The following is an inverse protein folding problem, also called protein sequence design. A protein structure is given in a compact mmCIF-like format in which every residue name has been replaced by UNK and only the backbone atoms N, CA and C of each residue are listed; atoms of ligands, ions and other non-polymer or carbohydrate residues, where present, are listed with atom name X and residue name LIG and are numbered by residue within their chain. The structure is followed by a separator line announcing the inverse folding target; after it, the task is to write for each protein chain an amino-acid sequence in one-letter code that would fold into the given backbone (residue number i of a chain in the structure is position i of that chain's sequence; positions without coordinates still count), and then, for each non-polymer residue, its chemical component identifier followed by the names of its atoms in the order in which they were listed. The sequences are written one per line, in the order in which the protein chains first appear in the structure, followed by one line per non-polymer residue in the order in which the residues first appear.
data_IF_015034881674
#
_entry.id   IF_015034881674
#
_cell.length_a   1.000
_cell.length_b   1.000
_cell.length_c   1.000
_cell.angle_alpha   90.00
_cell.angle_beta   90.00
_cell.angle_gamma   90.00
#
_symmetry.space_group_name_H-M   'P 1'
#
loop_
_entity.id
_entity.type
_entity.pdbx_description
1 polymer ?
#
# COMPACT_ATOMS: atom_id res chain seq x y z
N UNK A 1 -21.69 9.38 -6.89
CA UNK A 1 -20.25 9.65 -6.90
C UNK A 1 -19.49 9.30 -7.72
N UNK A 2 -19.67 8.07 -7.98
CA UNK A 2 -18.31 7.11 -8.91
C UNK A 2 -19.27 5.71 -9.64
N UNK A 3 -19.88 5.33 -9.87
CA UNK A 3 -20.92 4.42 -10.57
C UNK A 3 -21.05 4.74 -11.95
N UNK A 4 -20.72 5.86 -12.49
CA UNK A 4 -19.99 6.12 -14.02
C UNK A 4 -18.32 5.88 -14.49
N UNK A 5 -17.97 5.39 -13.20
CA UNK A 5 -16.31 5.53 -13.70
C UNK A 5 -15.99 4.17 -13.28
N UNK A 6 -15.11 3.93 -14.78
CA UNK A 6 -14.15 2.53 -14.79
C UNK A 6 -13.10 2.14 -13.36
N UNK A 7 -12.91 1.35 -13.41
CA UNK A 7 -11.70 1.16 -12.82
C UNK A 7 -10.24 1.81 -13.11
N UNK A 8 -10.17 1.42 -14.61
CA UNK A 8 -8.71 3.13 -15.15
C UNK A 8 -9.24 4.60 -14.93
N UNK A 9 -10.38 4.94 -14.69
CA UNK A 9 -10.44 5.89 -14.56
C UNK A 9 -10.78 6.53 -13.24
N UNK A 10 -11.07 5.63 -12.43
CA UNK A 10 -10.65 5.90 -10.43
C UNK A 10 -9.68 6.08 -10.62
N UNK A 11 -8.54 5.05 -11.27
CA UNK A 11 -6.85 4.91 -10.42
C UNK A 11 -6.59 5.91 -11.16
N UNK A 12 -6.43 6.74 -11.96
CA UNK A 12 -6.31 7.91 -13.04
C UNK A 12 -6.49 9.28 -12.12
N UNK A 13 -7.30 9.15 -11.56
CA UNK A 13 -7.63 10.17 -10.36
C UNK A 13 -7.09 11.01 -9.75
N UNK A 14 -6.86 11.95 -8.90
CA UNK A 14 -6.11 12.87 -8.21
C UNK A 14 -6.57 12.72 -6.58
N UNK A 15 -6.34 12.87 -5.72
CA UNK A 15 -7.05 13.10 -4.25
C UNK A 15 -7.74 14.13 -4.66
N UNK A 16 -7.77 15.57 -4.96
CA UNK A 16 -8.61 16.71 -4.91
C UNK A 16 -9.99 16.31 -5.60
N UNK A 17 -9.35 15.23 -6.98
CA UNK A 17 -10.88 14.67 -7.73
C UNK A 17 -11.40 14.00 -6.63
N UNK A 18 -11.06 13.08 -6.23
CA UNK A 18 -11.72 12.30 -5.15
C UNK A 18 -12.59 13.29 -3.71
N UNK A 19 -11.91 14.30 -3.58
CA UNK A 19 -12.41 15.29 -2.37
C UNK A 19 -13.68 16.29 -3.20
N UNK A 20 -13.32 16.56 -4.45
CA UNK A 20 -14.76 17.22 -4.95
C UNK A 20 -15.75 16.53 -5.05
N UNK A 21 -15.91 14.81 -5.51
CA UNK A 21 -16.97 14.19 -5.81
C UNK A 21 -17.43 13.72 -4.04
N UNK A 22 -16.75 13.97 -3.40
CA UNK A 22 -17.01 12.98 -2.60
C UNK A 22 -16.62 14.43 -1.03
N UNK A 23 -17.13 15.14 -0.57
CA UNK A 23 -16.33 16.38 0.37
C UNK A 23 -16.28 15.43 1.45
N UNK A 24 -16.95 14.63 2.32
CA UNK A 24 -17.03 14.00 3.34
C UNK A 24 -16.04 12.84 3.55
N UNK A 25 -15.64 12.51 2.48
CA UNK A 25 -14.77 11.11 2.60
C UNK A 25 -13.74 10.58 1.29
N UNK A 26 -13.41 11.32 0.45
CA UNK A 26 -13.01 11.62 -0.94
C UNK A 26 -11.74 11.15 -0.60
N UNK A 27 -10.69 11.93 0.47
CA UNK A 27 -9.75 11.76 0.49
C UNK A 27 -9.61 9.99 1.50
N UNK A 28 -10.35 9.97 1.95
CA UNK A 28 -10.30 8.24 2.63
C UNK A 28 -10.17 7.41 1.29
N UNK A 29 -11.25 7.63 0.18
CA UNK A 29 -11.68 6.56 -0.88
C UNK A 29 -10.18 6.73 -1.55
N UNK A 30 -9.95 7.85 -2.08
CA UNK A 30 -8.44 7.93 -2.44
C UNK A 30 -7.33 7.10 -1.80
N UNK A 31 -7.09 7.53 -0.55
CA UNK A 31 -6.22 6.34 0.27
C UNK A 31 -6.55 5.15 0.15
N UNK A 32 -7.73 4.69 0.38
CA UNK A 32 -8.13 3.07 0.19
C UNK A 32 -7.04 2.48 -1.38
N UNK A 33 -8.24 3.66 -2.77
CA UNK A 33 -7.18 3.16 -3.82
C UNK A 33 -5.94 3.26 -3.94
N UNK A 34 -5.14 4.00 -3.61
CA UNK A 34 -3.89 4.09 -3.61
C UNK A 34 -3.30 2.93 -2.83
N UNK A 35 -3.52 2.25 -1.80
CA UNK A 35 -3.32 1.70 -1.14
C UNK A 35 -3.57 -0.08 -2.13
N UNK A 36 -4.50 0.09 -2.40
CA UNK A 36 -5.04 -1.35 -3.36
C UNK A 36 -4.28 -0.98 -4.71
N UNK A 37 -3.86 -0.11 -4.98
CA UNK A 37 -2.78 0.28 -6.40
C UNK A 37 -1.56 -0.67 -5.97
N UNK A 38 -0.77 0.33 -4.79
CA UNK A 38 -0.06 -0.26 -3.97
C UNK A 38 0.66 -1.78 -3.56
N UNK A 39 -0.99 -2.52 -3.72
CA UNK A 39 -0.61 -3.93 -3.23
C UNK A 39 -0.65 -4.74 -4.59
N UNK A 40 -1.18 -4.07 -5.95
CA UNK A 40 -1.31 -4.51 -7.51
C UNK A 40 0.46 -4.85 -7.89
N UNK A 41 1.09 -3.38 -7.63
CA UNK A 41 2.28 -3.31 -7.88
C UNK A 41 3.92 -4.35 -7.21
N UNK A 42 3.00 -4.69 -6.16
CA UNK A 42 4.11 -5.95 -5.75
C UNK A 42 4.16 -7.19 -6.40
N UNK A 43 3.32 -7.50 -7.55
CA UNK A 43 3.15 -8.83 -8.33
C UNK A 43 3.88 -8.65 -10.00
N UNK A 44 4.45 -7.61 -9.99
CA UNK A 44 5.41 -7.43 -10.84
C UNK A 44 6.78 -7.58 -11.13
N UNK A 45 7.50 -8.29 -9.76
CA UNK A 45 9.44 -8.02 -9.74
C UNK A 45 9.68 -9.14 -9.55
N UNK A 46 9.09 -10.01 -9.64
CA UNK A 46 9.86 -12.04 -9.45
C UNK A 46 9.39 -12.08 -10.97
N UNK A 47 10.62 -11.90 -11.90
CA UNK A 47 11.46 -12.33 -13.05
C UNK A 47 11.35 -14.10 -13.10
N UNK A 48 10.37 -14.88 -13.72
CA UNK A 48 10.89 -15.57 -14.01
C UNK A 48 11.72 -16.67 -14.65
N UNK A 49 12.92 -17.07 -14.41
CA UNK A 49 13.84 -17.37 -14.81
C UNK A 49 13.93 -19.21 -14.85
N UNK A 50 13.52 -19.79 -15.43
CA UNK A 50 14.02 -21.15 -16.36
C UNK A 50 14.88 -22.29 -15.88
N UNK A 51 14.16 -23.00 -15.10
CA UNK A 51 14.48 -25.36 -15.80
C UNK A 51 15.72 -25.42 -15.73
N UNK A 52 15.66 -26.39 -15.01
CA UNK A 52 15.95 -27.63 -15.28
C UNK A 52 15.99 -29.20 -14.41
N UNK A 53 14.76 -30.51 -14.55
CA UNK A 53 14.89 -31.73 -13.73
C UNK A 53 15.78 -32.50 -12.98
N UNK A 54 15.32 -32.78 -12.46
CA UNK A 54 14.96 -34.57 -12.40
C UNK A 54 13.99 -35.21 -11.50
N UNK A 55 13.77 -36.11 -12.06
CA UNK A 55 12.84 -37.11 -11.21
C UNK A 55 13.40 -38.46 -10.62
N UNK A 56 12.67 -38.71 -9.12
CA UNK A 56 13.33 -39.95 -8.71
C UNK A 56 12.51 -39.89 -7.86
N UNK A 57 11.14 -41.00 -7.53
CA UNK A 57 10.70 -41.48 -6.46
C UNK A 57 10.67 -41.17 -4.84
N UNK A 58 9.87 -40.79 -4.42
CA UNK A 58 9.03 -41.50 -2.94
C UNK A 58 8.68 -40.75 -2.41
N UNK A 59 7.10 -41.06 -1.84
CA UNK A 59 6.68 -40.69 -1.02
C UNK A 59 7.13 -39.25 0.40
N UNK A 60 6.28 -38.31 0.47
CA UNK A 60 5.92 -37.39 1.40
C UNK A 60 5.12 -36.15 0.83
N UNK A 61 3.85 -36.06 0.81
CA UNK A 61 2.55 -35.69 0.22
C UNK A 61 2.74 -33.89 1.13
N UNK A 62 3.74 -33.19 0.67
CA UNK A 62 3.76 -31.73 0.74
C UNK A 62 3.57 -31.07 -0.37
N UNK A 63 1.93 -30.94 -0.59
CA UNK A 63 1.29 -29.92 -1.64
C UNK A 63 1.83 -28.83 -1.56
N UNK A 64 3.07 -28.21 -2.44
CA UNK A 64 3.15 -26.80 -2.89
C UNK A 64 1.67 -26.43 -3.51
N UNK A 65 1.44 -25.42 -3.17
CA UNK A 65 0.43 -24.49 -3.56
C UNK A 65 1.03 -23.15 -3.87
N UNK A 66 1.28 -22.39 -4.46
CA UNK A 66 1.15 -21.82 -4.53
C UNK A 66 -0.08 -21.16 -5.36
N UNK A 67 -0.80 -20.54 -4.41
CA UNK A 67 -2.13 -19.71 -4.68
C UNK A 67 -2.02 -18.22 -4.04
N UNK A 68 -1.94 -17.48 -5.17
CA UNK A 68 -2.15 -16.05 -5.18
C UNK A 68 -1.98 -14.97 -4.40
N UNK A 69 -0.78 -14.43 -4.42
CA UNK A 69 -0.26 -13.06 -3.28
C UNK A 69 -1.26 -11.46 -3.82
N UNK A 70 -2.41 -12.07 -3.73
CA UNK A 70 -3.45 -10.87 -3.95
C UNK A 70 -4.66 -10.76 -2.62
N UNK A 71 -4.28 -10.45 -1.17
CA UNK A 71 -5.38 -10.77 -0.43
C UNK A 71 -5.12 -9.56 0.90
N UNK A 72 -5.62 -9.13 1.44
CA UNK A 72 -5.46 -7.76 2.22
C UNK A 72 -5.53 -8.79 3.77
N UNK A 73 -4.29 -9.82 3.77
CA UNK A 73 -4.22 -10.54 5.06
C UNK A 73 -2.78 -10.12 5.96
N UNK A 74 -1.68 -9.95 5.03
CA UNK A 74 -0.46 -9.54 5.23
C UNK A 74 -0.36 -8.91 6.20
N UNK A 75 0.49 -9.11 7.25
CA UNK A 75 0.71 -8.19 8.23
C UNK A 75 1.79 -7.07 7.93
N UNK A 76 1.38 -5.66 7.62
CA UNK A 76 2.11 -5.13 7.24
C UNK A 76 2.75 -4.34 8.33
N UNK A 77 4.12 -4.17 8.61
CA UNK A 77 5.08 -3.25 9.94
C UNK A 77 5.01 -1.64 9.45
N UNK A 78 4.98 -1.40 10.29
CA UNK A 78 4.78 0.37 10.07
C UNK A 78 5.98 0.98 9.46
N UNK A 79 7.31 0.11 9.26
CA UNK A 79 8.12 1.02 8.85
C UNK A 79 8.35 0.47 7.62
N UNK A 80 7.72 -0.47 7.01
CA UNK A 80 6.91 -0.60 5.45
C UNK A 80 6.23 0.49 4.54
N UNK A 81 4.99 0.79 5.69
CA UNK A 81 3.83 1.78 5.61
C UNK A 81 4.67 3.33 5.26
N UNK A 82 5.67 3.25 6.33
CA UNK A 82 6.23 4.67 6.16
C UNK A 82 6.93 4.72 5.04
N UNK A 83 7.59 3.82 4.61
CA UNK A 83 8.67 3.82 3.66
C UNK A 83 7.60 3.86 2.20
N UNK A 84 6.70 3.51 2.48
CA UNK A 84 5.61 3.72 1.34
C UNK A 84 4.93 4.65 0.79
N UNK A 85 4.69 5.69 1.88
CA UNK A 85 4.39 7.04 1.85
C UNK A 85 5.19 7.64 1.57
N UNK A 86 7.14 7.79 1.62
CA UNK A 86 8.39 8.44 1.28
C UNK A 86 8.41 8.08 -0.21
N UNK A 87 8.00 6.80 -0.86
CA UNK A 87 7.67 6.47 -2.34
C UNK A 87 7.00 7.44 -3.31
N UNK A 88 6.00 7.90 -2.66
CA UNK A 88 4.84 8.57 -3.05
C UNK A 88 5.21 10.18 -2.85
N UNK A 89 6.38 10.89 -3.11
CA UNK A 89 6.08 12.02 -2.37
C UNK A 89 5.34 12.97 -3.00
N UNK A 90 4.64 12.82 -4.27
CA UNK A 90 3.87 13.58 -4.64
C UNK A 90 2.53 13.83 -4.25
N UNK A 91 2.12 12.27 -3.37
CA UNK A 91 0.53 12.24 -2.88
C UNK A 91 0.99 12.62 -1.13
N UNK A 92 2.12 12.57 -1.16
CA UNK A 92 2.34 12.15 0.71
C UNK A 92 3.40 13.28 1.35
N UNK A 93 3.70 13.85 0.65
CA UNK A 93 4.94 14.87 0.74
C UNK A 93 5.07 16.10 1.83
N UNK A 94 3.56 16.33 1.84
CA UNK A 94 3.05 16.90 3.41
C UNK A 94 3.24 16.65 3.90
N UNK A 95 2.87 15.39 4.08
CA UNK A 95 2.92 14.57 5.60
C UNK A 95 4.05 13.83 6.05
N UNK A 96 5.06 13.19 5.37
CA UNK A 96 6.14 12.83 5.69
C UNK A 96 6.93 13.27 4.44
N UNK A 97 8.67 13.32 4.31
CA UNK A 97 9.46 13.58 3.21
C UNK A 97 10.84 13.17 4.02
N UNK A 98 11.50 12.39 3.06
CA UNK A 98 13.04 12.77 2.85
C UNK A 98 14.28 13.94 3.56
N UNK A 99 14.54 14.06 4.25
CA UNK A 99 15.62 14.89 4.22
C UNK A 99 17.22 15.04 3.92
N UNK A 100 17.03 13.34 4.03
CA UNK A 100 18.52 12.69 3.27
C UNK A 100 18.24 11.45 3.02
N UNK A 101 17.67 10.85 1.89
CA UNK A 101 17.21 9.71 1.45
C UNK A 101 18.53 8.56 1.04
N UNK A 102 19.13 9.23 1.18
CA UNK A 102 20.71 8.55 1.10
C UNK A 102 21.34 7.26 2.21
N UNK A 103 21.07 8.46 3.70
CA UNK A 103 21.01 8.11 4.99
C UNK A 103 19.74 7.80 5.28
N UNK A 104 19.03 7.73 4.99
CA UNK A 104 17.69 7.17 5.24
C UNK A 104 16.79 8.01 6.67
N UNK A 105 17.28 9.28 6.45
CA UNK A 105 17.06 10.22 7.63
C UNK A 105 15.60 10.98 6.93
N UNK A 106 14.61 10.72 7.92
CA UNK A 106 12.94 11.30 6.87
C UNK A 106 12.68 12.44 8.15
N UNK A 107 11.48 13.02 7.98
CA UNK A 107 10.60 13.60 8.35
C UNK A 107 9.09 13.86 8.28
N UNK A 108 8.57 13.48 9.59
CA UNK A 108 6.73 13.77 9.08
C UNK A 108 6.66 15.38 9.95
N UNK A 109 6.04 15.64 8.51
CA UNK A 109 6.10 17.04 8.83
C UNK A 109 4.15 17.53 9.37
N UNK A 110 3.31 16.12 9.43
CA UNK A 110 1.86 16.20 9.66
C UNK A 110 1.40 14.72 10.14
N UNK A 111 2.00 14.57 11.90
CA UNK A 111 1.57 13.30 12.81
C UNK A 111 0.09 12.58 12.66
N UNK A 112 -0.75 13.68 12.61
CA UNK A 112 -2.31 13.36 12.74
C UNK A 112 -2.70 12.64 10.97
N UNK A 113 -2.15 13.30 9.98
CA UNK A 113 -2.37 12.67 8.92
C UNK A 113 -1.47 11.17 8.56
N UNK A 114 -0.48 10.84 8.99
CA UNK A 114 0.37 10.33 9.19
C UNK A 114 -0.43 8.67 9.92
N UNK A 115 -0.57 9.03 11.50
CA UNK A 115 -1.32 8.42 12.05
C UNK A 115 -2.74 7.69 11.47
N UNK A 116 -3.31 8.59 11.03
CA UNK A 116 -4.74 8.44 10.22
C UNK A 116 -4.83 7.76 8.91
N UNK A 117 -3.94 7.72 8.22
CA UNK A 117 -3.59 6.85 7.17
C UNK A 117 -2.98 5.60 7.52
N UNK A 118 -2.70 5.27 8.97
CA UNK A 118 -1.85 3.90 9.17
C UNK A 118 -3.07 3.45 9.88
N UNK A 119 -4.01 4.21 10.63
CA UNK A 119 -5.22 3.40 11.59
C UNK A 119 -6.26 2.92 9.99
N UNK A 120 -6.21 3.62 8.77
CA UNK A 120 -6.80 2.84 8.11
C UNK A 120 -6.43 1.49 7.11
N UNK A 121 -5.05 2.01 6.92
CA UNK A 121 -4.01 0.47 6.70
C UNK A 121 -4.50 -0.78 7.41
N UNK A 122 -4.20 -0.23 8.39
CA UNK A 122 -4.39 -1.74 9.80
C UNK A 122 -5.91 -1.85 10.23
N UNK A 123 -7.53 -1.17 9.17
CA UNK A 123 -7.98 -0.67 9.85
C UNK A 123 -8.59 -0.67 11.38
N UNK A 124 -7.92 0.32 12.35
CA UNK A 124 -7.82 0.94 13.41
C UNK A 124 -8.29 2.46 13.40
N UNK A 125 -9.69 2.40 13.28
CA UNK A 125 -10.09 4.14 13.42
C UNK A 125 -9.53 4.79 14.57
N UNK A 126 -9.32 4.27 15.73
CA UNK A 126 -9.02 4.50 17.02
C UNK A 126 -7.54 5.28 17.28
N UNK A 127 -6.61 5.30 15.55
CA UNK A 127 -5.16 4.77 15.38
C UNK A 127 -4.81 6.59 15.64
N UNK A 128 -3.81 6.85 16.96
CA UNK A 128 -3.46 8.18 16.60
C UNK A 128 -1.67 7.82 16.90
N UNK A 129 -0.92 9.25 16.71
CA UNK A 129 0.48 9.13 16.72
C UNK A 129 1.03 8.54 17.85
N UNK A 130 0.57 8.71 19.20
CA UNK A 130 0.94 8.14 20.45
C UNK A 130 1.10 6.82 20.48
N UNK A 131 0.11 6.14 19.59
CA UNK A 131 -0.25 4.79 19.26
C UNK A 131 0.63 4.35 18.24
N UNK A 132 1.42 4.95 17.14
CA UNK A 132 2.28 4.36 16.53
C UNK A 132 3.68 3.95 17.31
N UNK A 133 3.37 2.37 17.45
CA UNK A 133 4.56 1.38 17.93
C UNK A 133 4.96 0.36 17.34
#
# INVERSE_FOLDING_TARGET
AFQELGGKELCAMSEEQFRQRSPLGGDVLHAHLDIWKSAAWMKERTSPGTIHYCASASEDSWTDSEVDSSCSGQPIHLWQFLKELLLKPHSYGRFIRWLNKEKGIFKIEDSAQVARLWGIRKNRPAMNYDKLS
#
